data_IF_102862904061
#
_entry.id   IF_102862904061
#
_cell.length_a   1.000
_cell.length_b   1.000
_cell.length_c   1.000
_cell.angle_alpha   90.00
_cell.angle_beta   90.00
_cell.angle_gamma   90.00
#
_symmetry.space_group_name_H-M   'P 1'
#
loop_
_entity.id
_entity.type
_entity.pdbx_description
1 polymer ?
#
# COMPACT_ATOMS: atom_id res chain seq x y z
N UNK A 1 -32.57 5.84 14.24
CA UNK A 1 -34.02 5.11 14.73
C UNK A 1 -33.47 4.39 16.18
N UNK A 2 -33.64 5.18 17.23
CA UNK A 2 -32.91 4.61 18.71
C UNK A 2 -33.43 2.99 18.78
N UNK A 3 -32.96 1.96 19.44
CA UNK A 3 -33.27 0.92 19.59
C UNK A 3 -34.00 0.99 20.87
N UNK A 4 -33.84 1.61 21.69
CA UNK A 4 -34.49 1.65 22.84
C UNK A 4 -36.03 2.70 22.62
N UNK A 5 -36.29 3.20 21.61
CA UNK A 5 -37.70 3.21 21.31
C UNK A 5 -38.67 2.04 20.64
N UNK A 6 -37.85 1.16 20.34
CA UNK A 6 -38.50 -0.11 19.93
C UNK A 6 -38.39 -1.06 20.72
N UNK A 7 -37.26 -1.15 22.01
CA UNK A 7 -37.79 -1.69 22.79
C UNK A 7 -38.79 -1.15 23.88
N UNK A 8 -39.04 -0.10 23.84
CA UNK A 8 -40.15 0.69 24.93
C UNK A 8 -41.69 0.32 24.17
N UNK A 9 -41.89 -0.02 22.90
CA UNK A 9 -43.06 -0.45 22.60
C UNK A 9 -43.41 -1.90 22.21
N UNK A 10 -42.23 -2.78 22.18
CA UNK A 10 -42.42 -4.14 22.79
C UNK A 10 -42.78 -3.73 23.78
N UNK A 11 -41.90 -3.64 24.72
CA UNK A 11 -42.22 -3.92 26.18
C UNK A 11 -43.52 -3.72 26.67
N UNK A 12 -44.59 -2.53 26.37
CA UNK A 12 -45.65 -1.92 26.62
C UNK A 12 -46.49 -2.90 26.07
N UNK A 13 -46.77 -3.48 24.31
CA UNK A 13 -47.62 -4.74 23.86
C UNK A 13 -47.44 -5.49 24.89
N UNK A 14 -46.53 -6.44 25.54
CA UNK A 14 -46.32 -7.36 26.40
C UNK A 14 -46.79 -7.62 27.41
N UNK A 15 -46.53 -6.27 27.99
CA UNK A 15 -47.20 -5.95 29.49
C UNK A 15 -48.61 -5.73 29.15
N UNK A 16 -48.88 -4.79 28.49
CA UNK A 16 -50.36 -4.75 27.99
C UNK A 16 -50.92 -6.11 27.83
N UNK A 17 -50.80 -7.14 27.05
CA UNK A 17 -51.20 -8.47 26.33
C UNK A 17 -51.01 -9.26 27.70
N UNK A 18 -50.10 -9.34 28.80
CA UNK A 18 -50.35 -10.00 29.99
C UNK A 18 -51.58 -9.85 31.07
N UNK A 19 -51.31 -8.43 31.46
CA UNK A 19 -52.63 -7.72 31.94
C UNK A 19 -54.27 -8.27 31.70
N UNK A 20 -54.06 -8.50 30.26
CA UNK A 20 -55.27 -8.50 29.71
C UNK A 20 -55.70 -9.92 29.80
N UNK A 21 -54.47 -11.35 29.32
CA UNK A 21 -54.55 -12.12 29.53
C UNK A 21 -54.71 -12.82 30.73
N UNK A 22 -54.38 -11.61 31.91
CA UNK A 22 -54.46 -12.71 32.80
C UNK A 22 -56.25 -11.84 33.97
N UNK A 23 -56.40 -11.07 33.28
CA UNK A 23 -57.25 -10.77 33.74
C UNK A 23 -58.75 -11.72 33.10
N UNK A 24 -58.72 -11.83 32.03
CA UNK A 24 -59.72 -12.66 31.48
C UNK A 24 -59.77 -14.31 32.02
N UNK A 25 -58.38 -14.54 31.78
CA UNK A 25 -58.20 -15.63 32.68
C UNK A 25 -58.89 -15.53 34.05
N UNK A 26 -58.59 -14.69 34.80
CA UNK A 26 -59.60 -14.44 36.19
C UNK A 26 -61.03 -14.30 36.15
N UNK A 27 -61.43 -13.46 34.94
CA UNK A 27 -63.22 -12.98 35.01
C UNK A 27 -63.66 -14.57 34.22
N UNK A 28 -63.28 -15.38 33.56
CA UNK A 28 -63.68 -16.49 32.59
C UNK A 28 -64.01 -17.61 33.07
N UNK A 29 -63.17 -17.91 33.84
CA UNK A 29 -63.04 -19.61 34.56
C UNK A 29 -63.43 -19.64 36.14
N UNK A 30 -62.98 -17.94 36.54
CA UNK A 30 -63.71 -18.20 38.18
C UNK A 30 -64.81 -18.02 38.75
N UNK A 31 -64.99 -16.92 38.43
CA UNK A 31 -66.16 -15.98 38.77
C UNK A 31 -65.44 -15.14 39.93
N UNK A 32 -64.45 -14.63 39.97
CA UNK A 32 -63.79 -13.98 41.03
C UNK A 32 -63.34 -14.30 42.26
N UNK A 33 -63.04 -15.83 41.87
CA UNK A 33 -62.21 -15.96 43.30
C UNK A 33 -60.25 -16.00 42.87
N UNK A 34 -59.66 -15.08 43.53
CA UNK A 34 -58.83 -14.52 43.88
C UNK A 34 -57.88 -15.29 44.80
N UNK A 35 -57.88 -16.70 44.73
CA UNK A 35 -57.41 -17.18 45.90
C UNK A 35 -55.85 -18.11 45.42
N UNK A 36 -54.65 -17.74 45.66
CA UNK A 36 -53.67 -18.56 44.98
C UNK A 36 -53.72 -19.89 44.63
N UNK A 37 -54.61 -20.75 44.98
CA UNK A 37 -54.45 -22.35 45.51
C UNK A 37 -55.05 -22.06 44.06
N UNK A 38 -56.00 -21.81 43.52
CA UNK A 38 -56.86 -21.86 42.39
C UNK A 38 -55.84 -21.54 40.73
N UNK A 39 -55.11 -20.85 40.73
CA UNK A 39 -54.36 -20.39 40.27
C UNK A 39 -52.93 -21.32 40.19
N UNK A 40 -52.68 -22.05 41.03
CA UNK A 40 -51.50 -23.14 41.30
C UNK A 40 -52.29 -24.23 40.29
N UNK A 41 -54.14 -24.55 40.18
CA UNK A 41 -54.43 -26.01 40.45
C UNK A 41 -55.05 -25.56 38.51
N UNK A 42 -55.03 -24.71 38.19
CA UNK A 42 -55.33 -24.18 36.73
C UNK A 42 -54.21 -24.58 35.66
N UNK A 43 -53.11 -24.30 36.58
CA UNK A 43 -51.85 -24.22 35.62
C UNK A 43 -51.29 -25.20 34.55
N UNK A 44 -51.57 -26.83 35.27
CA UNK A 44 -51.72 -28.06 34.23
C UNK A 44 -52.58 -28.11 32.81
N UNK A 45 -53.93 -27.62 33.30
CA UNK A 45 -54.70 -27.30 31.76
C UNK A 45 -54.30 -26.10 30.87
N UNK A 46 -53.94 -25.16 31.28
CA UNK A 46 -53.72 -24.13 30.54
C UNK A 46 -52.71 -24.27 29.92
N UNK A 47 -51.70 -24.42 30.38
CA UNK A 47 -50.29 -24.92 29.81
C UNK A 47 -50.48 -26.94 28.62
N UNK A 48 -51.09 -27.05 28.69
CA UNK A 48 -51.80 -28.05 27.61
C UNK A 48 -52.68 -27.42 26.56
N UNK A 49 -53.51 -26.43 27.21
CA UNK A 49 -54.62 -26.01 25.86
C UNK A 49 -53.25 -25.04 25.23
N UNK A 50 -52.54 -24.26 25.72
CA UNK A 50 -51.30 -23.28 24.99
C UNK A 50 -50.74 -24.07 24.01
N UNK A 51 -50.26 -24.74 24.63
CA UNK A 51 -49.68 -26.36 23.41
C UNK A 51 -50.29 -26.57 22.93
N UNK A 52 -51.47 -27.03 22.76
CA UNK A 52 -52.84 -27.59 21.65
C UNK A 52 -52.80 -26.51 20.61
N UNK A 53 -53.25 -25.77 21.36
CA UNK A 53 -53.71 -24.34 20.79
C UNK A 53 -52.49 -23.72 19.90
N UNK A 54 -51.59 -23.68 20.16
CA UNK A 54 -49.85 -23.60 20.00
C UNK A 54 -49.41 -24.46 18.58
N UNK A 55 -49.31 -25.70 19.18
CA UNK A 55 -48.94 -26.89 18.04
C UNK A 55 -50.16 -26.62 16.56
N UNK A 56 -51.30 -26.48 17.09
CA UNK A 56 -52.10 -26.38 15.80
C UNK A 56 -52.27 -25.18 15.30
N UNK A 57 -51.83 -24.05 15.58
CA UNK A 57 -51.53 -22.86 14.99
C UNK A 57 -50.13 -22.82 13.95
N UNK A 58 -49.47 -23.28 15.06
CA UNK A 58 -47.98 -24.03 13.95
C UNK A 58 -48.36 -24.46 12.81
N UNK A 59 -49.42 -25.53 12.75
CA UNK A 59 -49.79 -26.90 11.78
C UNK A 59 -50.56 -25.46 10.63
N UNK A 60 -51.63 -24.78 11.08
CA UNK A 60 -52.20 -23.76 10.21
C UNK A 60 -51.59 -22.59 9.63
N UNK A 61 -51.10 -21.77 10.48
CA UNK A 61 -50.75 -20.57 10.34
C UNK A 61 -49.22 -20.55 10.13
N UNK A 62 -48.06 -21.51 9.68
CA UNK A 62 -46.51 -21.51 9.26
C UNK A 62 -46.01 -20.13 9.66
N UNK A 63 -46.18 -20.13 11.35
CA UNK A 63 -45.35 -18.59 11.94
C UNK A 63 -44.12 -19.17 11.72
N UNK A 64 -43.59 -18.36 10.32
CA UNK A 64 -42.19 -18.66 9.82
C UNK A 64 -41.91 -18.23 8.45
N UNK A 65 -43.32 -18.45 7.72
CA UNK A 65 -43.60 -18.04 6.22
C UNK A 65 -44.20 -16.37 6.50
N UNK A 66 -43.65 -15.62 6.87
CA UNK A 66 -44.06 -14.08 6.73
C UNK A 66 -44.01 -13.82 5.59
N UNK A 67 -44.89 -12.78 4.63
CA UNK A 67 -44.83 -12.18 3.51
C UNK A 67 -43.42 -10.93 3.91
N UNK A 68 -43.16 -10.68 5.01
CA UNK A 68 -42.04 -9.69 5.50
C UNK A 68 -40.82 -10.37 5.38
N UNK A 69 -40.51 -11.47 5.55
CA UNK A 69 -39.65 -12.27 5.08
C UNK A 69 -39.32 -12.07 3.61
N UNK A 70 -40.08 -12.35 2.99
CA UNK A 70 -39.62 -12.04 1.76
C UNK A 70 -39.16 -10.37 1.29
N UNK A 71 -40.02 -9.34 1.91
CA UNK A 71 -39.70 -7.97 1.66
C UNK A 71 -38.20 -7.82 2.02
N UNK A 72 -37.82 -8.52 3.35
CA UNK A 72 -36.27 -8.43 3.69
C UNK A 72 -35.73 -8.80 2.91
N UNK A 73 -36.16 -10.12 2.78
CA UNK A 73 -35.30 -10.73 1.56
C UNK A 73 -35.09 -10.42 0.31
N UNK A 74 -35.96 -9.53 -0.42
CA UNK A 74 -35.61 -9.14 -1.71
C UNK A 74 -34.97 -8.02 -1.85
N UNK A 75 -35.21 -6.97 -0.34
CA UNK A 75 -34.40 -5.94 -0.07
C UNK A 75 -32.71 -6.57 0.38
N UNK A 76 -32.31 -7.48 0.94
CA UNK A 76 -31.01 -7.97 1.35
C UNK A 76 -30.30 -8.27 -0.09
N UNK A 77 -31.11 -8.96 -0.99
CA UNK A 77 -30.83 -9.55 -2.59
C UNK A 77 -30.17 -8.58 -3.28
N UNK A 78 -31.62 -7.66 -3.49
CA UNK A 78 -30.41 -5.77 -4.12
C UNK A 78 -30.03 -5.09 -3.18
N UNK A 79 -29.53 -4.77 -2.16
CA UNK A 79 -28.59 -4.87 -1.72
C UNK A 79 -26.92 -5.39 -1.76
N UNK A 80 -27.49 -6.67 -1.29
CA UNK A 80 -25.93 -7.74 -2.04
C UNK A 80 -25.78 -7.43 -3.19
N UNK A 81 -26.39 -7.54 -4.16
CA UNK A 81 -26.59 -7.53 -5.72
C UNK A 81 -25.37 -5.92 -6.00
N UNK A 82 -25.71 -4.87 -5.31
CA UNK A 82 -24.91 -3.64 -5.47
C UNK A 82 -23.86 -3.78 -4.90
N UNK A 83 -23.56 -4.42 -3.54
CA UNK A 83 -22.39 -4.47 -3.03
C UNK A 83 -21.73 -5.33 -4.07
N UNK A 84 -21.91 -6.21 -4.25
CA UNK A 84 -21.11 -7.53 -4.91
C UNK A 84 -20.47 -6.82 -6.59
N UNK A 85 -21.94 -6.16 -7.57
CA UNK A 85 -21.18 -4.79 -8.34
C UNK A 85 -20.33 -3.90 -8.53
N UNK A 86 -20.26 -3.44 -7.05
CA UNK A 86 -19.63 -2.38 -6.57
C UNK A 86 -17.80 -2.58 -6.55
N UNK A 87 -18.03 -4.15 -5.94
CA UNK A 87 -16.90 -4.71 -5.53
C UNK A 87 -16.27 -6.08 -6.60
N UNK A 88 -16.84 -5.78 -7.32
CA UNK A 88 -16.25 -6.24 -8.84
C UNK A 88 -15.77 -5.36 -9.26
N UNK A 89 -16.09 -4.28 -9.63
CA UNK A 89 -15.92 -2.92 -10.14
C UNK A 89 -14.21 -2.60 -9.85
N UNK A 90 -14.25 -2.23 -8.53
CA UNK A 90 -13.46 -1.69 -7.73
C UNK A 90 -12.10 -2.73 -7.78
N UNK A 91 -12.05 -4.46 -7.87
CA UNK A 91 -11.62 -5.30 -7.92
C UNK A 91 -11.00 -4.84 -9.32
N UNK A 92 -11.29 -4.86 -10.18
CA UNK A 92 -11.08 -4.57 -11.56
C UNK A 92 -10.38 -3.45 -11.51
N UNK A 93 -10.08 -2.35 -11.43
CA UNK A 93 -9.82 -1.11 -11.54
C UNK A 93 -8.12 -1.38 -9.96
N UNK A 94 -8.36 -1.95 -9.16
CA UNK A 94 -7.29 -2.30 -8.24
C UNK A 94 -6.72 -3.22 -8.65
N UNK A 95 -6.77 -4.38 -9.50
CA UNK A 95 -6.08 -5.25 -10.67
C UNK A 95 -5.14 -4.74 -11.93
N UNK A 96 -6.11 -3.59 -12.10
CA UNK A 96 -5.21 -3.01 -13.57
C UNK A 96 -4.21 -1.84 -12.86
N UNK A 97 -4.77 -1.34 -11.48
CA UNK A 97 -3.31 -0.54 -11.00
C UNK A 97 -2.45 -1.15 -11.09
N UNK A 98 -2.36 -1.96 -10.15
CA UNK A 98 -1.51 -3.24 -9.98
C UNK A 98 -0.29 -4.04 -10.84
N UNK A 99 -1.47 -4.15 -12.03
CA UNK A 99 -0.42 -4.64 -13.05
C UNK A 99 0.51 -3.29 -14.09
N UNK A 100 -0.02 -2.31 -13.99
CA UNK A 100 0.88 -1.06 -14.46
C UNK A 100 1.83 -0.78 -13.26
N UNK A 101 1.71 -0.74 -11.67
CA UNK A 101 2.99 -0.78 -10.95
C UNK A 101 3.53 -1.50 -11.32
N UNK A 102 3.63 -3.13 -11.25
CA UNK A 102 4.41 -4.05 -11.59
C UNK A 102 5.35 -3.82 -12.97
N UNK A 103 4.64 -3.35 -14.25
CA UNK A 103 5.12 -3.20 -15.09
C UNK A 103 6.43 -2.18 -15.23
N UNK A 104 5.90 -0.98 -14.23
CA UNK A 104 7.01 0.07 -14.10
C UNK A 104 8.15 -0.22 -13.14
N UNK A 105 7.77 -1.11 -12.09
CA UNK A 105 8.95 -2.05 -11.15
C UNK A 105 10.18 -2.72 -12.10
N UNK A 106 9.18 -3.39 -13.09
CA UNK A 106 10.17 -4.26 -14.40
C UNK A 106 10.59 -3.24 -15.36
N UNK A 107 10.38 -2.35 -15.64
CA UNK A 107 10.97 -1.36 -16.30
C UNK A 107 12.23 -0.59 -15.70
N UNK A 108 12.12 -0.18 -13.97
CA UNK A 108 13.02 0.63 -13.29
C UNK A 108 14.08 -0.73 -13.38
N UNK A 109 13.62 -1.93 -12.76
CA UNK A 109 14.66 -3.01 -12.26
C UNK A 109 16.04 -3.46 -13.65
N UNK A 110 15.05 -3.31 -14.74
CA UNK A 110 15.84 -3.66 -16.32
C UNK A 110 16.63 -2.35 -16.34
N UNK A 111 16.39 -1.11 -16.12
CA UNK A 111 17.17 -0.07 -15.96
C UNK A 111 18.37 -0.05 -15.26
N UNK A 112 18.43 -0.28 -13.84
CA UNK A 112 19.04 -0.98 -13.05
C UNK A 112 20.54 -1.74 -13.17
N UNK A 113 19.76 -3.11 -13.96
CA UNK A 113 20.40 -4.16 -13.96
C UNK A 113 21.02 -3.62 -15.46
N UNK A 114 20.89 -2.83 -16.33
CA UNK A 114 21.51 -2.47 -17.67
C UNK A 114 22.75 -1.51 -17.06
N UNK A 115 22.11 -1.02 -16.18
CA UNK A 115 23.65 0.37 -15.90
C UNK A 115 24.70 -0.23 -14.92
N UNK A 116 24.32 -1.28 -14.28
CA UNK A 116 25.50 -2.45 -13.49
C UNK A 116 25.98 -2.89 -14.56
N UNK A 117 25.68 -3.58 -15.33
CA UNK A 117 26.39 -4.29 -16.61
C UNK A 117 27.09 -2.81 -17.40
N UNK A 118 26.93 -1.96 -17.79
CA UNK A 118 26.89 -1.16 -18.57
C UNK A 118 28.69 -0.33 -17.89
N UNK A 119 28.50 -0.17 -16.41
CA UNK A 119 29.30 0.22 -15.02
C UNK A 119 30.49 -1.26 -15.16
N UNK A 120 30.58 -1.76 -14.92
CA UNK A 120 31.38 -3.56 -15.08
C UNK A 120 32.25 -3.80 -16.32
N UNK A 121 31.19 -3.23 -17.57
CA UNK A 121 32.02 -3.38 -18.45
C UNK A 121 33.15 -2.40 -19.08
N UNK A 122 32.79 -0.97 -18.39
CA UNK A 122 33.57 0.04 -18.32
C UNK A 122 34.89 -0.21 -17.51
N UNK A 123 34.85 -0.37 -16.27
CA UNK A 123 35.46 -0.89 -15.38
C UNK A 123 36.73 -2.08 -15.75
N UNK A 124 35.93 -3.13 -16.91
CA UNK A 124 37.27 -4.00 -17.47
C UNK A 124 37.61 -3.32 -18.53
N UNK A 125 37.35 -2.41 -19.65
CA UNK A 125 38.12 -1.53 -20.41
C UNK A 125 39.25 -0.91 -19.92
N UNK A 126 39.10 -0.02 -18.71
CA UNK A 126 39.67 0.81 -17.73
C UNK A 126 41.06 0.22 -17.54
N UNK A 127 40.86 -1.10 -16.69
CA UNK A 127 42.13 -2.04 -16.43
C UNK A 127 43.20 -2.07 -17.71
N UNK A 128 42.45 -2.81 -18.62
CA UNK A 128 43.08 -2.78 -19.38
C UNK A 128 43.78 -1.69 -20.79
N UNK A 129 43.37 -0.10 -20.25
CA UNK A 129 43.72 1.02 -20.28
C UNK A 129 44.23 1.95 -19.53
N UNK A 130 45.90 1.47 -18.48
CA UNK A 130 46.38 1.96 -17.52
C UNK A 130 47.13 2.99 -18.86
N UNK A 131 46.77 4.14 -19.06
CA UNK A 131 47.75 4.93 -19.74
C UNK A 131 49.24 4.92 -19.15
N UNK A 132 49.75 3.70 -19.58
CA UNK A 132 51.63 4.12 -19.63
C UNK A 132 51.58 6.43 -20.13
N UNK A 133 51.85 6.72 -18.89
CA UNK A 133 51.81 8.26 -19.71
C UNK A 133 53.37 8.18 -18.62
N UNK A 134 54.35 7.65 -19.86
CA UNK A 134 55.41 7.96 -19.59
C UNK A 134 55.65 8.99 -20.90
N UNK A 135 54.96 9.75 -21.10
CA UNK A 135 55.62 11.05 -22.12
C UNK A 135 56.50 11.49 -21.24
N UNK A 136 58.05 11.35 -21.88
CA UNK A 136 58.80 12.25 -21.82
C UNK A 136 58.98 13.44 -22.20
N UNK A 137 58.75 14.13 -21.11
CA UNK A 137 58.68 15.88 -21.29
C UNK A 137 60.10 16.37 -21.63
N UNK A 138 60.94 15.60 -21.59
CA UNK A 138 62.41 15.84 -21.96
C UNK A 138 62.58 16.29 -23.21
N UNK A 139 61.72 15.62 -24.37
CA UNK A 139 61.98 15.70 -26.06
C UNK A 139 60.94 16.02 -26.75
N UNK A 140 61.08 16.57 -27.43
CA UNK A 140 59.94 17.68 -28.54
C UNK A 140 59.54 16.23 -29.60
N UNK A 141 58.23 16.34 -29.61
CA UNK A 141 57.59 15.56 -30.16
C UNK A 141 57.32 15.30 -31.42
N UNK A 142 57.56 16.75 -32.49
CA UNK A 142 57.82 16.94 -33.42
C UNK A 142 59.13 17.30 -34.01
N UNK A 143 60.68 17.37 -33.44
CA UNK A 143 61.17 17.82 -34.08
C UNK A 143 62.81 16.63 -33.41
N UNK A 144 62.15 16.04 -32.45
CA UNK A 144 63.12 15.35 -31.40
C UNK A 144 64.24 15.86 -30.33
N UNK A 145 64.32 17.52 -30.49
CA UNK A 145 65.18 18.30 -29.67
C UNK A 145 64.54 18.39 -28.30
N UNK A 146 65.53 19.22 -27.12
CA UNK A 146 64.98 19.40 -26.16
C UNK A 146 64.41 20.30 -25.76
N UNK A 147 63.19 19.75 -24.66
CA UNK A 147 61.72 20.78 -24.36
C UNK A 147 62.44 21.53 -23.03
N UNK A 148 61.85 22.94 -22.72
CA UNK A 148 62.10 23.81 -21.99
C UNK A 148 60.92 24.48 -21.70
N UNK A 149 60.75 24.63 -20.08
CA UNK A 149 60.28 25.00 -19.37
C UNK A 149 59.46 26.46 -19.86
N UNK A 150 58.51 26.75 -20.35
CA UNK A 150 58.10 28.38 -20.85
C UNK A 150 57.15 28.72 -19.89
N UNK A 151 56.53 30.28 -20.03
CA UNK A 151 55.38 30.44 -19.08
C UNK A 151 54.66 31.36 -20.03
N UNK A 152 53.07 30.70 -20.51
CA UNK A 152 52.50 31.51 -21.50
C UNK A 152 51.97 33.06 -20.92
N UNK A 153 52.41 34.23 -21.73
CA UNK A 153 52.60 35.43 -21.74
C UNK A 153 51.36 36.33 -22.22
N UNK A 154 50.41 35.55 -22.98
CA UNK A 154 49.06 36.22 -23.69
C UNK A 154 48.12 35.21 -23.79
N UNK A 155 46.97 35.73 -24.01
CA UNK A 155 45.80 34.97 -24.09
C UNK A 155 45.33 34.10 -22.82
N UNK A 156 44.41 32.75 -23.23
CA UNK A 156 43.70 32.46 -22.11
C UNK A 156 44.23 31.63 -20.36
N UNK A 157 45.56 31.26 -21.61
CA UNK A 157 46.82 30.50 -20.68
C UNK A 157 47.67 31.10 -19.96
N UNK A 158 47.25 32.63 -19.93
CA UNK A 158 48.18 33.37 -19.71
C UNK A 158 48.91 33.22 -18.14
N UNK A 159 50.03 32.94 -17.56
CA UNK A 159 51.07 32.91 -16.46
C UNK A 159 51.16 31.04 -16.10
N UNK A 160 50.60 30.42 -17.36
CA UNK A 160 50.72 28.68 -16.71
C UNK A 160 51.96 28.15 -17.56
N UNK A 161 52.45 27.49 -17.21
CA UNK A 161 53.54 27.14 -17.58
C UNK A 161 53.09 25.38 -18.33
N UNK A 162 54.10 25.51 -19.44
CA UNK A 162 54.12 24.75 -20.48
C UNK A 162 55.81 24.34 -21.35
N UNK A 163 55.92 22.95 -21.80
CA UNK A 163 57.17 22.45 -22.56
C UNK A 163 57.08 23.22 -23.91
N UNK A 164 58.24 24.09 -23.84
CA UNK A 164 58.11 24.53 -25.38
C UNK A 164 59.57 23.60 -26.17
N UNK A 165 59.63 23.69 -27.38
CA UNK A 165 60.93 23.51 -28.26
C UNK A 165 61.73 24.07 -27.92
N UNK A 166 63.21 23.77 -27.73
CA UNK A 166 64.24 24.98 -27.60
C UNK A 166 64.60 25.45 -28.77
N UNK A 167 64.05 24.84 -29.98
CA UNK A 167 64.61 25.71 -31.58
C UNK A 167 63.25 26.26 -31.73
N UNK A 168 62.27 27.36 -30.74
CA UNK A 168 61.59 28.19 -31.37
C UNK A 168 62.41 28.90 -31.71
N UNK A 169 61.58 29.61 -33.02
CA UNK A 169 60.90 29.52 -33.29
C UNK A 169 60.06 28.72 -34.73
N UNK A 170 61.41 27.94 -35.35
CA UNK A 170 62.05 26.70 -36.30
C UNK A 170 61.10 26.07 -35.81
N UNK A 171 60.98 25.66 -34.48
CA UNK A 171 60.06 24.04 -34.32
C UNK A 171 58.73 25.00 -33.12
N UNK A 172 57.53 24.98 -33.38
CA UNK A 172 56.39 25.18 -32.90
C UNK A 172 55.99 24.03 -31.81
N UNK A 173 56.65 22.94 -31.45
CA UNK A 173 56.39 21.78 -30.74
C UNK A 173 56.03 22.24 -28.82
N UNK A 174 54.82 22.06 -28.78
CA UNK A 174 54.39 22.32 -27.43
C UNK A 174 54.21 20.72 -26.62
N UNK A 175 54.05 20.86 -25.62
CA UNK A 175 53.73 19.81 -24.70
C UNK A 175 53.28 20.19 -23.12
N UNK A 176 51.89 20.19 -23.15
CA UNK A 176 51.74 21.00 -21.89
C UNK A 176 51.27 20.16 -20.57
N UNK A 177 51.27 20.62 -19.79
CA UNK A 177 51.93 19.71 -18.28
C UNK A 177 50.24 19.09 -17.82
N UNK A 178 50.27 18.02 -18.17
CA UNK A 178 49.09 17.35 -17.22
C UNK A 178 49.39 17.13 -15.65
N UNK A 179 48.80 18.04 -14.82
CA UNK A 179 48.67 17.85 -13.21
C UNK A 179 48.47 16.52 -12.92
N UNK A 180 49.26 15.18 -13.31
CA UNK A 180 48.83 13.66 -12.84
C UNK A 180 48.38 14.32 -11.16
N UNK A 181 47.55 14.59 -10.40
CA UNK A 181 47.29 14.43 -9.35
C UNK A 181 48.02 12.59 -8.83
N UNK A 182 48.78 12.61 -8.40
CA UNK A 182 49.70 11.56 -7.91
C UNK A 182 48.46 10.88 -6.42
N UNK A 183 47.02 10.34 -7.20
CA UNK A 183 46.81 9.92 -5.43
C UNK A 183 47.71 8.78 -4.84
N UNK A 184 48.83 9.62 -4.01
CA UNK A 184 49.17 8.38 -2.62
C UNK A 184 48.32 8.07 -2.06
N UNK A 185 48.19 7.00 -1.41
CA UNK A 185 47.07 6.17 -0.64
C UNK A 185 47.67 6.29 0.45
N UNK A 186 47.54 7.26 0.75
CA UNK A 186 48.06 7.86 2.71
C UNK A 186 47.01 9.29 2.86
N UNK A 187 46.01 8.98 3.42
CA UNK A 187 45.58 9.80 3.90
C UNK A 187 43.80 9.28 4.18
N UNK A 188 42.84 8.45 4.97
CA UNK A 188 41.79 8.24 5.26
C UNK A 188 41.79 9.25 6.46
N UNK A 189 41.34 10.34 6.56
CA UNK A 189 40.54 11.15 7.64
C UNK A 189 39.26 10.97 7.73
N UNK A 190 38.89 11.02 9.41
CA UNK A 190 37.61 10.78 9.92
C UNK A 190 36.90 12.03 9.47
N UNK A 191 35.31 12.09 9.63
CA UNK A 191 34.16 12.99 10.32
C UNK A 191 33.36 13.59 9.71
N UNK A 192 32.03 13.02 9.23
CA UNK A 192 30.82 13.46 9.04
C UNK A 192 29.92 13.13 9.84
N UNK A 193 29.63 14.08 11.45
CA UNK A 193 28.68 13.54 12.33
C UNK A 193 26.86 13.80 11.59
N UNK A 194 26.30 12.79 11.91
CA UNK A 194 24.37 12.73 11.95
C UNK A 194 24.06 13.66 12.31
#
# INVERSE_FOLDING_TARGET
MNLWEKTKSIASLYTGTFIVVMILNQLLFFGFCLNPICLVAAMPHVLFFTALIGSWLNKESGWGDDEQSGRVGEIYKESKKMVDNSLAQTVSELKRANELASEKIRKEQIYEDSFDTLDSKYLEVIDTKKPDSDIDYSVCQICGSETVLRTATRGLYAGKNFYGCSRFPECKGITNIKHTKKITNDEFDDDIPF
#
